data_IF_868995653757
#
_entry.id   IF_868995653757
#
_cell.length_a   1.000
_cell.length_b   1.000
_cell.length_c   1.000
_cell.angle_alpha   90.00
_cell.angle_beta   90.00
_cell.angle_gamma   90.00
#
_symmetry.space_group_name_H-M   'P 1'
#
loop_
_entity.id
_entity.type
_entity.pdbx_description
1 polymer ?
#
# COMPACT_ATOMS: atom_id res chain seq x y z
N UNK A 1 26.56 4.34 20.45
CA UNK A 1 25.62 5.99 20.73
C UNK A 1 25.71 6.69 19.69
N UNK A 2 25.30 7.59 18.86
CA UNK A 2 25.73 8.44 17.64
C UNK A 2 25.11 9.26 18.16
N UNK A 3 25.17 10.61 18.40
CA UNK A 3 24.89 11.90 18.98
C UNK A 3 23.92 12.26 18.14
N UNK A 4 22.69 12.51 18.55
CA UNK A 4 21.56 13.21 17.85
C UNK A 4 21.33 14.50 17.32
N UNK A 5 22.49 14.91 17.36
CA UNK A 5 22.82 16.66 17.31
C UNK A 5 23.04 17.25 16.13
N UNK A 6 23.52 15.33 15.43
CA UNK A 6 24.47 16.02 14.10
C UNK A 6 23.60 15.50 13.11
N UNK A 7 22.19 14.60 12.97
CA UNK A 7 21.46 13.85 12.13
C UNK A 7 20.47 14.84 11.61
N UNK A 8 20.63 15.06 10.35
CA UNK A 8 19.77 15.67 9.74
C UNK A 8 18.02 14.97 9.75
N UNK A 9 17.06 15.46 8.58
CA UNK A 9 16.22 15.10 9.06
C UNK A 9 16.16 13.58 8.01
N UNK A 10 16.76 13.65 7.13
CA UNK A 10 16.62 12.35 6.74
C UNK A 10 17.56 10.94 6.88
N UNK A 11 18.36 11.51 7.53
CA UNK A 11 19.23 9.85 8.49
C UNK A 11 18.28 10.01 9.72
N UNK A 12 17.44 10.85 9.86
CA UNK A 12 16.93 10.81 11.53
C UNK A 12 15.48 10.13 11.25
N UNK A 13 14.96 9.94 9.88
CA UNK A 13 13.89 9.20 9.37
C UNK A 13 14.52 7.77 9.13
N UNK A 14 15.07 7.30 8.42
CA UNK A 14 16.30 5.98 7.72
C UNK A 14 16.18 5.60 9.20
N UNK A 15 17.02 6.54 9.98
CA UNK A 15 17.26 5.55 11.20
C UNK A 15 15.91 4.94 11.88
N UNK A 16 15.23 6.17 11.88
CA UNK A 16 13.31 5.81 12.79
C UNK A 16 13.01 4.31 11.97
N UNK A 17 12.96 4.13 10.99
CA UNK A 17 12.09 3.43 10.36
C UNK A 17 13.03 2.18 9.90
N UNK A 18 14.51 2.14 10.17
CA UNK A 18 15.33 0.95 9.73
C UNK A 18 15.35 0.27 11.42
N UNK A 19 14.93 0.84 12.31
CA UNK A 19 15.13 0.06 13.99
C UNK A 19 14.13 0.11 14.23
N UNK A 20 13.30 0.29 13.44
CA UNK A 20 11.51 -0.06 14.27
C UNK A 20 11.34 -1.23 14.02
N UNK A 21 10.47 -2.11 15.35
CA UNK A 21 10.32 -3.79 15.27
C UNK A 21 8.75 -3.34 15.98
N UNK A 22 8.31 -4.69 15.52
CA UNK A 22 6.77 -4.72 16.08
C UNK A 22 6.16 -4.14 17.28
N UNK A 23 6.59 -4.74 18.59
CA UNK A 23 6.82 -4.75 19.48
C UNK A 23 6.50 -3.29 20.37
N UNK A 24 7.21 -2.23 19.62
CA UNK A 24 7.27 -0.94 19.63
C UNK A 24 6.56 0.02 19.18
N UNK A 25 5.49 -0.87 18.52
CA UNK A 25 4.48 -0.27 18.18
C UNK A 25 2.83 -0.19 19.49
N UNK A 26 2.64 1.54 19.32
CA UNK A 26 1.60 1.38 20.37
C UNK A 26 0.56 0.79 19.89
N UNK A 27 -0.17 0.66 20.87
CA UNK A 27 -1.74 -0.50 20.88
C UNK A 27 -2.72 0.26 19.71
N UNK A 28 -2.64 1.80 20.03
CA UNK A 28 -3.33 2.51 19.03
C UNK A 28 -3.26 2.53 17.84
N UNK A 29 -1.62 2.62 17.67
CA UNK A 29 -1.13 2.57 16.16
C UNK A 29 -1.90 1.46 15.70
N UNK A 30 -1.35 0.23 16.33
CA UNK A 30 -1.71 -1.00 15.77
C UNK A 30 -3.40 -1.20 15.08
N UNK A 31 -4.34 -0.99 16.08
CA UNK A 31 -5.53 -0.66 16.13
C UNK A 31 -6.07 0.27 14.95
N UNK A 32 -5.66 1.20 14.88
CA UNK A 32 -5.66 2.19 13.43
C UNK A 32 -4.83 1.93 12.22
N UNK A 33 -4.04 1.62 12.04
CA UNK A 33 -3.24 0.92 11.01
C UNK A 33 -4.26 -0.42 10.48
N UNK A 34 -4.99 -1.59 11.29
CA UNK A 34 -5.94 -2.26 10.61
C UNK A 34 -6.83 -1.35 10.41
N UNK A 35 -7.36 -0.58 10.53
CA UNK A 35 -8.69 0.06 9.66
C UNK A 35 -8.38 0.72 8.53
N UNK A 36 -7.51 1.30 8.59
CA UNK A 36 -6.75 1.73 7.48
C UNK A 36 -6.55 0.75 6.40
N UNK A 37 -6.04 -0.03 6.63
CA UNK A 37 -5.86 -1.60 6.00
C UNK A 37 -6.66 -1.84 5.27
N UNK A 38 -8.30 -2.07 6.28
CA UNK A 38 -9.42 -2.61 5.85
C UNK A 38 -10.00 -1.44 4.78
N UNK A 39 -9.87 -0.59 5.19
CA UNK A 39 -10.82 0.86 4.82
C UNK A 39 -9.98 0.60 3.40
N UNK A 40 -9.04 0.83 2.73
CA UNK A 40 -8.40 1.03 1.99
C UNK A 40 -8.05 -0.16 1.11
N UNK A 41 -8.63 -1.24 1.09
CA UNK A 41 -8.94 -2.76 0.67
C UNK A 41 -10.63 -2.81 0.14
N UNK A 42 -11.02 -2.57 0.94
CA UNK A 42 -12.53 -2.08 0.84
C UNK A 42 -13.11 -1.11 -0.35
N UNK A 43 -12.56 -0.05 -0.36
CA UNK A 43 -12.23 1.21 -1.41
C UNK A 43 -11.55 0.10 -2.83
N UNK A 44 -10.87 0.08 -2.59
CA UNK A 44 -9.96 -0.95 -3.98
C UNK A 44 -11.24 -1.67 -4.86
N UNK A 45 -11.53 -2.73 -3.65
CA UNK A 45 -12.74 -4.15 -4.33
C UNK A 45 -13.65 -3.25 -4.90
N UNK A 46 -14.22 -2.06 -4.37
CA UNK A 46 -15.68 -1.38 -4.25
C UNK A 46 -15.20 -0.70 -5.93
N UNK A 47 -14.07 -0.22 -6.27
CA UNK A 47 -13.59 0.52 -7.26
C UNK A 47 -13.47 -0.45 -8.50
N UNK A 48 -13.01 -2.08 -7.98
CA UNK A 48 -12.92 -2.84 -8.89
C UNK A 48 -13.70 -2.88 -10.38
N UNK A 49 -14.95 -3.11 -10.27
CA UNK A 49 -15.92 -3.35 -11.30
C UNK A 49 -16.14 -1.97 -12.02
N UNK A 50 -15.06 -0.54 -11.66
CA UNK A 50 -15.80 0.69 -12.84
C UNK A 50 -14.49 0.18 -14.00
N UNK A 51 -14.98 1.01 -14.71
CA UNK A 51 -14.03 0.81 -16.04
C UNK A 51 -12.30 1.28 -15.99
N UNK A 52 -11.88 2.40 -15.16
CA UNK A 52 -10.64 2.95 -14.68
C UNK A 52 -9.96 1.70 -14.12
N UNK A 53 -10.76 0.85 -12.89
CA UNK A 53 -10.53 -0.20 -12.02
C UNK A 53 -10.08 -1.64 -13.34
N UNK A 54 -11.33 -1.77 -13.74
CA UNK A 54 -10.60 -2.56 -14.98
C UNK A 54 -9.57 -2.80 -15.97
N UNK A 55 -9.80 -1.35 -16.22
CA UNK A 55 -8.35 -0.68 -17.39
C UNK A 55 -6.90 -0.44 -16.34
N UNK A 56 -6.56 -0.40 -15.18
CA UNK A 56 -5.78 -0.92 -14.42
C UNK A 56 -5.05 -1.86 -13.96
N UNK A 57 -5.86 -2.83 -14.04
CA UNK A 57 -5.60 -4.32 -14.04
C UNK A 57 -4.87 -4.62 -15.22
N UNK A 58 -5.48 -4.15 -16.34
CA UNK A 58 -5.02 -4.55 -17.90
C UNK A 58 -3.67 -4.21 -17.91
N UNK A 59 -3.97 -2.73 -17.91
CA UNK A 59 -2.43 -1.93 -18.09
C UNK A 59 -1.18 -3.18 -17.47
N UNK A 60 -1.18 -2.98 -15.87
CA UNK A 60 -0.79 -3.70 -15.18
C UNK A 60 -0.25 -4.94 -15.54
N UNK A 61 -0.98 -5.88 -15.82
CA UNK A 61 -1.04 -6.92 -16.49
C UNK A 61 -0.22 -7.27 -17.31
N UNK A 62 -0.46 -6.06 -18.81
CA UNK A 62 0.46 -6.06 -20.13
C UNK A 62 1.83 -5.41 -20.08
N UNK A 63 1.92 -4.24 -18.63
CA UNK A 63 3.48 -3.68 -18.51
C UNK A 63 4.28 -4.13 -17.38
N UNK A 64 3.58 -5.02 -16.31
CA UNK A 64 4.05 -5.49 -15.10
C UNK A 64 3.72 -7.15 -14.66
N UNK A 65 3.89 -7.95 -15.84
CA UNK A 65 3.22 -8.99 -15.91
C UNK A 65 4.20 -9.85 -14.37
N UNK A 66 4.05 -10.62 -13.83
CA UNK A 66 4.75 -11.22 -13.18
C UNK A 66 3.60 -12.48 -11.98
N UNK A 67 4.54 -13.02 -11.00
CA UNK A 67 3.37 -14.10 -10.26
C UNK A 67 3.55 -14.08 -8.78
N UNK A 68 4.07 -13.04 -8.30
CA UNK A 68 4.35 -12.69 -6.53
C UNK A 68 3.24 -11.98 -6.01
N UNK A 69 2.21 -11.31 -6.32
CA UNK A 69 1.36 -10.68 -5.78
C UNK A 69 -0.03 -10.66 -6.56
N UNK A 70 -0.81 -9.98 -6.07
CA UNK A 70 -2.34 -10.28 -6.44
C UNK A 70 -2.94 -9.23 -6.83
N UNK A 71 -3.61 -9.15 -8.06
CA UNK A 71 -4.88 -7.93 -7.87
C UNK A 71 -5.82 -8.43 -7.02
N UNK A 72 -5.93 -7.35 -6.51
CA UNK A 72 -7.61 -7.47 -5.68
C UNK A 72 -8.56 -7.35 -6.21
N UNK A 73 -9.91 -8.60 -5.43
CA UNK A 73 -10.94 -8.83 -6.12
C UNK A 73 -10.82 -10.22 -7.43
N UNK A 74 -9.72 -10.53 -7.80
CA UNK A 74 -9.41 -11.73 -8.69
C UNK A 74 -8.43 -12.58 -8.50
N UNK A 75 -8.28 -13.69 -9.12
CA UNK A 75 -6.63 -14.67 -9.29
C UNK A 75 -5.67 -14.35 -9.86
N UNK A 76 -5.96 -13.19 -10.77
CA UNK A 76 -4.89 -12.61 -11.46
C UNK A 76 -3.69 -12.52 -10.65
N UNK A 77 -2.57 -13.00 -10.87
CA UNK A 77 -0.86 -12.69 -10.55
C UNK A 77 -0.38 -11.70 -11.43
N UNK A 78 0.15 -10.71 -10.92
CA UNK A 78 1.16 -9.75 -11.24
C UNK A 78 2.68 -9.80 -10.58
N UNK A 79 3.78 -8.94 -11.05
CA UNK A 79 4.34 -8.23 -10.51
C UNK A 79 4.44 -7.54 -8.89
N UNK A 80 5.10 -7.55 -7.94
CA UNK A 80 5.07 -7.27 -6.79
C UNK A 80 5.00 -5.51 -7.22
N UNK A 81 5.42 -5.01 -8.19
CA UNK A 81 5.32 -3.60 -8.56
C UNK A 81 3.87 -3.07 -9.32
N UNK A 82 3.34 -3.88 -10.36
CA UNK A 82 2.59 -4.06 -11.34
C UNK A 82 0.82 -3.94 -9.78
N UNK A 83 1.06 -4.99 -9.20
CA UNK A 83 -0.17 -5.51 -8.45
C UNK A 83 0.00 -4.27 -7.61
N UNK A 84 0.94 -3.57 -6.93
CA UNK A 84 1.08 -2.36 -6.17
C UNK A 84 -0.19 -1.00 -6.60
N UNK A 85 0.68 -0.97 -8.29
CA UNK A 85 -0.03 0.16 -8.96
C UNK A 85 -1.45 -0.05 -9.41
N UNK A 86 -2.06 -1.29 -9.86
CA UNK A 86 -3.17 -1.70 -10.30
C UNK A 86 -4.11 -1.33 -8.70
N UNK A 87 -3.77 -2.04 -7.75
CA UNK A 87 -4.60 -1.60 -6.57
C UNK A 87 -4.53 -0.51 -6.02
N UNK A 88 -3.37 0.58 -5.77
CA UNK A 88 -3.51 1.73 -5.48
C UNK A 88 -4.43 2.86 -6.52
N UNK A 89 -4.63 2.12 -7.42
CA UNK A 89 -5.21 3.30 -8.87
C UNK A 89 -6.75 2.60 -8.37
N UNK A 90 -6.87 1.93 -7.73
CA UNK A 90 -8.16 1.06 -7.87
C UNK A 90 -8.80 2.21 -5.95
N UNK A 91 -8.06 1.63 -5.37
CA UNK A 91 -8.42 2.05 -3.68
C UNK A 91 -8.45 3.89 -3.88
N UNK A 92 -7.98 4.64 -4.66
CA UNK A 92 -7.98 5.81 -5.02
C UNK A 92 -9.27 6.09 -5.76
N UNK A 93 -9.43 5.28 -6.74
CA UNK A 93 -10.34 5.65 -7.87
C UNK A 93 -12.00 6.22 -7.11
N UNK A 94 -12.47 6.21 -6.10
CA UNK A 94 -14.05 6.27 -5.79
C UNK A 94 -13.85 7.79 -4.81
N UNK A 95 -12.30 8.32 -4.38
CA UNK A 95 -12.16 9.28 -3.24
C UNK A 95 -12.93 8.56 -2.17
N UNK A 96 -13.46 7.80 -1.87
CA UNK A 96 -13.63 7.37 -0.60
C UNK A 96 -12.81 6.49 0.42
N UNK A 97 -11.32 6.66 0.16
CA UNK A 97 -10.30 6.18 0.78
C UNK A 97 -10.41 7.17 2.17
N UNK A 98 -9.55 6.70 3.34
CA UNK A 98 -8.85 7.60 3.83
C UNK A 98 -8.06 8.69 3.70
N UNK A 99 -8.34 10.20 4.47
CA UNK A 99 -7.65 11.15 4.22
C UNK A 99 -6.92 11.55 5.60
#
# INVERSE_FOLDING_TARGET
MVDMKSMNAVEYIADHASNLEYDMLPPLALKRAGQVIVDTICCALGARVTDLGKLAGEFAAATEPGSECVLWGTDTKLSAAGAAWANAVASKHLGMDDS
#
